data_IF_130851464929
#
_entry.id   IF_130851464929
#
_cell.length_a   1.000
_cell.length_b   1.000
_cell.length_c   1.000
_cell.angle_alpha   90.00
_cell.angle_beta   90.00
_cell.angle_gamma   90.00
#
_symmetry.space_group_name_H-M   'P 1'
#
loop_
_entity.id
_entity.type
_entity.pdbx_description
1 polymer ?
#
# COMPACT_ATOMS: atom_id res chain seq x y z
N UNK A 1 9.68 13.11 -8.95
CA UNK A 1 9.21 14.15 -10.16
C UNK A 1 10.05 13.55 -11.55
N UNK A 2 9.46 13.05 -12.82
CA UNK A 2 9.94 12.64 -13.63
C UNK A 2 10.39 14.18 -14.54
N UNK A 3 11.54 14.61 -14.98
CA UNK A 3 12.04 16.03 -15.12
C UNK A 3 12.02 15.51 -17.19
N UNK A 4 12.19 16.42 -17.66
CA UNK A 4 12.03 16.51 -19.18
C UNK A 4 13.48 16.37 -19.52
N UNK A 5 13.82 15.37 -20.62
CA UNK A 5 14.87 14.71 -20.43
C UNK A 5 15.20 13.19 -20.06
N UNK A 6 14.50 13.08 -19.46
CA UNK A 6 14.09 11.74 -18.97
C UNK A 6 13.94 10.76 -20.38
N UNK A 7 14.26 9.48 -19.55
CA UNK A 7 14.21 8.21 -20.87
C UNK A 7 12.34 8.13 -21.16
N UNK A 8 12.54 7.46 -21.91
CA UNK A 8 10.83 7.32 -22.00
C UNK A 8 10.27 6.58 -21.16
N UNK A 9 9.31 6.99 -20.39
CA UNK A 9 8.75 6.07 -19.76
C UNK A 9 7.02 5.79 -19.63
N UNK A 10 6.61 4.94 -19.38
CA UNK A 10 5.10 4.74 -19.42
C UNK A 10 5.23 4.54 -17.52
N UNK A 11 3.45 5.04 -17.90
CA UNK A 11 2.64 4.58 -16.15
C UNK A 11 2.38 3.33 -16.25
N UNK A 12 3.17 2.87 -15.07
CA UNK A 12 2.88 1.35 -15.11
C UNK A 12 1.44 1.19 -14.42
N UNK A 13 0.99 2.11 -13.36
CA UNK A 13 0.25 1.98 -12.27
C UNK A 13 -0.38 3.42 -11.38
N UNK A 14 -1.71 3.61 -11.27
CA UNK A 14 -1.78 4.98 -10.69
C UNK A 14 -2.63 4.81 -8.91
N UNK A 15 -2.80 6.03 -8.72
CA UNK A 15 -3.44 5.75 -7.44
C UNK A 15 -3.04 5.18 -6.50
N UNK A 16 -1.58 5.95 -5.95
CA UNK A 16 -0.53 5.28 -5.03
C UNK A 16 -0.37 7.16 -4.32
N UNK A 17 -0.18 6.66 -2.83
CA UNK A 17 0.42 7.92 -2.18
C UNK A 17 1.89 7.92 -2.32
N UNK A 18 2.41 7.55 -1.39
CA UNK A 18 4.11 7.37 -1.09
C UNK A 18 4.59 5.79 -0.90
N UNK A 19 5.49 5.84 -1.96
CA UNK A 19 5.33 4.00 -1.95
C UNK A 19 7.04 4.21 -1.54
N UNK A 20 7.23 3.11 -0.46
CA UNK A 20 8.24 2.67 0.18
C UNK A 20 8.78 0.98 -0.14
N UNK A 21 8.02 0.96 -0.58
CA UNK A 21 9.08 -0.92 -1.20
C UNK A 21 8.32 -1.51 -2.33
N UNK A 22 9.07 -2.00 -2.95
CA UNK A 22 8.59 -2.79 -3.95
C UNK A 22 9.41 -4.37 -4.32
N UNK A 23 8.43 -5.34 -4.22
CA UNK A 23 9.16 -6.72 -4.12
C UNK A 23 8.59 -7.34 -5.14
N UNK A 24 9.59 -8.00 -6.27
CA UNK A 24 9.10 -9.07 -7.05
C UNK A 24 9.14 -10.29 -6.89
N UNK A 25 8.48 -11.16 -6.82
CA UNK A 25 7.73 -12.27 -7.02
C UNK A 25 8.12 -13.11 -8.15
N UNK A 26 9.37 -13.83 -8.50
CA UNK A 26 9.55 -14.36 -9.48
C UNK A 26 9.15 -15.38 -9.77
N UNK A 27 7.58 -16.27 -8.73
CA UNK A 27 6.71 -17.14 -9.11
C UNK A 27 5.81 -17.34 -9.88
N UNK A 28 5.48 -15.44 -9.49
CA UNK A 28 3.76 -14.65 -9.68
C UNK A 28 4.04 -13.88 -11.19
N UNK A 29 5.18 -13.19 -11.17
CA UNK A 29 5.30 -11.76 -12.04
C UNK A 29 4.36 -10.84 -11.48
N UNK A 30 4.34 -10.59 -10.08
CA UNK A 30 3.34 -9.75 -9.03
C UNK A 30 4.78 -8.83 -8.63
N UNK A 31 4.14 -7.94 -8.46
CA UNK A 31 4.97 -6.81 -7.50
C UNK A 31 4.22 -6.36 -6.80
N UNK A 32 4.88 -6.52 -5.51
CA UNK A 32 3.73 -6.30 -3.97
C UNK A 32 4.53 -5.13 -3.48
N UNK A 33 4.04 -4.04 -3.15
CA UNK A 33 3.85 -2.55 -3.14
C UNK A 33 3.47 -1.88 -1.67
N UNK A 34 4.54 -1.51 -0.77
CA UNK A 34 4.21 -0.57 0.32
C UNK A 34 3.61 0.77 -0.10
N UNK A 35 2.31 1.44 0.56
CA UNK A 35 1.94 2.59 0.45
C UNK A 35 1.74 3.52 1.55
N UNK A 36 2.47 4.28 2.25
CA UNK A 36 2.09 5.21 3.37
C UNK A 36 1.49 6.18 3.18
N UNK A 37 0.22 6.19 4.37
CA UNK A 37 -0.74 6.79 4.93
C UNK A 37 -0.46 7.45 5.92
N UNK A 38 -1.85 8.32 6.27
CA UNK A 38 -1.16 8.72 7.38
C UNK A 38 -2.12 8.04 8.49
N UNK A 39 -1.57 6.66 8.91
CA UNK A 39 -2.12 5.51 9.06
C UNK A 39 -2.82 4.82 7.70
N UNK A 40 -2.93 3.25 7.65
CA UNK A 40 -3.62 2.52 6.68
C UNK A 40 -2.36 1.92 5.85
N UNK A 41 -1.66 1.52 6.20
CA UNK A 41 -0.05 1.19 4.79
C UNK A 41 -0.69 0.11 4.43
N UNK A 42 -0.09 0.07 3.39
CA UNK A 42 -1.18 -0.81 2.27
C UNK A 42 0.04 -1.76 1.48
N UNK A 43 -0.06 -3.18 1.52
CA UNK A 43 0.30 -4.11 0.68
C UNK A 43 -0.47 -4.03 -0.65
N UNK A 44 -0.27 -3.63 -1.80
CA UNK A 44 -0.75 -3.78 -2.90
C UNK A 44 -0.16 -4.89 -3.87
N UNK A 45 -0.93 -5.82 -4.49
CA UNK A 45 -0.48 -6.37 -6.07
C UNK A 45 -0.58 -5.57 -7.09
N UNK A 46 0.75 -4.88 -7.57
CA UNK A 46 0.52 -3.88 -8.82
C UNK A 46 0.51 -4.71 -9.89
N UNK A 47 -0.60 -4.36 -10.61
CA UNK A 47 -0.81 -4.82 -12.34
C UNK A 47 -0.77 -3.70 -13.08
N UNK A 48 -0.27 -3.91 -14.22
CA UNK A 48 -0.66 -3.23 -15.80
C UNK A 48 -1.82 -1.88 -15.54
N UNK A 49 -1.85 -0.69 -15.68
CA UNK A 49 -3.02 -0.15 -15.98
C UNK A 49 -4.21 0.42 -14.49
N UNK A 50 -3.56 -0.69 -13.53
CA UNK A 50 -4.21 -0.31 -12.78
C UNK A 50 -4.65 0.85 -11.78
N UNK A 51 -5.39 1.16 -10.69
CA UNK A 51 -5.69 2.66 -9.31
C UNK A 51 -5.76 2.30 -8.74
N UNK A 52 -5.24 2.62 -7.38
CA UNK A 52 -5.59 1.82 -6.16
C UNK A 52 -6.02 2.63 -5.06
N UNK A 53 -6.67 3.77 -5.68
CA UNK A 53 -7.80 4.57 -4.81
C UNK A 53 -7.11 6.15 -4.44
N UNK A 54 -5.77 6.18 -4.23
CA UNK A 54 -5.20 7.43 -4.01
C UNK A 54 -5.39 8.57 -4.59
N UNK A 55 -6.19 9.92 -4.51
CA UNK A 55 -6.67 10.38 -3.40
C UNK A 55 -8.36 10.03 -2.66
N UNK A 56 -8.62 9.42 -3.72
CA UNK A 56 -10.20 9.06 -3.43
C UNK A 56 -10.55 8.34 -2.74
N UNK A 57 -9.86 7.02 -2.45
CA UNK A 57 -9.87 6.11 -1.69
C UNK A 57 -8.64 5.68 -0.93
N UNK A 58 -8.93 5.76 0.48
CA UNK A 58 -7.99 5.10 1.44
C UNK A 58 -8.23 4.22 2.62
N UNK A 59 -7.27 3.61 3.45
CA UNK A 59 -7.51 2.68 4.69
C UNK A 59 -7.31 3.66 5.88
N UNK A 60 -6.56 4.66 5.44
CA UNK A 60 -5.86 5.92 6.51
C UNK A 60 -6.60 6.71 7.13
N UNK A 61 -5.70 7.41 7.85
CA UNK A 61 -6.51 8.56 9.00
C UNK A 61 -6.22 9.67 8.48
N UNK A 62 -6.93 10.98 8.85
CA UNK A 62 -6.30 12.26 9.10
C UNK A 62 -5.34 12.36 10.72
N UNK A 63 -4.48 12.62 10.55
CA UNK A 63 -3.45 12.78 11.82
C UNK A 63 -4.32 13.82 12.42
N UNK A 64 -4.49 15.03 11.53
CA UNK A 64 -4.91 16.39 12.26
C UNK A 64 -6.60 15.76 12.58
N UNK A 65 -6.47 15.38 13.28
CA UNK A 65 -7.90 15.03 14.14
C UNK A 65 -8.94 16.38 14.88
N UNK A 66 -10.01 16.30 13.91
CA UNK A 66 -10.47 17.21 14.56
C UNK A 66 -10.99 16.62 16.22
N UNK A 67 -10.24 16.97 17.16
CA UNK A 67 -10.77 16.87 18.82
C UNK A 67 -11.96 16.67 18.72
N UNK A 68 -13.07 16.88 18.12
CA UNK A 68 -14.68 16.70 18.58
C UNK A 68 -15.48 15.15 17.74
N UNK A 69 -14.39 14.96 16.40
CA UNK A 69 -14.99 13.95 15.83
C UNK A 69 -15.03 12.38 16.62
N UNK A 70 -14.06 12.45 17.29
CA UNK A 70 -13.21 10.70 17.26
C UNK A 70 -13.19 9.75 16.31
N UNK A 71 -12.98 10.37 14.76
CA UNK A 71 -13.19 9.48 13.80
C UNK A 71 -11.65 9.45 13.44
N UNK A 72 -11.17 7.87 14.03
CA UNK A 72 -10.10 7.65 13.12
C UNK A 72 -9.88 7.27 11.50
N UNK A 73 -11.06 7.90 11.29
CA UNK A 73 -10.77 7.18 9.68
C UNK A 73 -10.55 8.33 8.51
N UNK A 74 -10.09 8.74 7.55
CA UNK A 74 -10.01 9.22 6.77
C UNK A 74 -10.99 10.33 5.91
N UNK A 75 -12.04 10.92 6.82
CA UNK A 75 -13.01 11.28 5.80
C UNK A 75 -12.93 13.08 5.68
N UNK A 76 -11.54 13.37 4.83
CA UNK A 76 -11.21 14.66 4.86
C UNK A 76 -11.49 15.12 3.07
N UNK A 77 -12.41 15.91 2.89
CA UNK A 77 -13.06 16.51 1.60
C UNK A 77 -13.43 14.71 0.69
N UNK A 78 -13.81 14.87 -0.08
CA UNK A 78 -14.18 13.76 -1.15
C UNK A 78 -13.26 12.18 -1.24
N UNK A 79 -12.59 11.58 -0.06
CA UNK A 79 -12.16 10.91 0.49
C UNK A 79 -12.97 9.86 1.36
N UNK A 80 -13.35 8.62 0.36
CA UNK A 80 -14.19 7.80 0.75
C UNK A 80 -12.96 6.37 2.18
N UNK A 81 -13.54 6.43 3.09
CA UNK A 81 -12.42 5.45 3.80
C UNK A 81 -13.07 3.84 3.90
N UNK A 82 -11.98 3.27 3.00
CA UNK A 82 -12.18 1.53 3.24
C UNK A 82 -13.31 1.21 2.12
N UNK A 83 -14.05 1.73 1.17
CA UNK A 83 -14.98 0.99 0.37
C UNK A 83 -14.80 0.10 -0.55
N UNK A 84 -13.13 1.14 -1.29
CA UNK A 84 -12.06 0.28 -2.77
C UNK A 84 -13.12 0.30 -3.69
N UNK A 85 -14.96 0.68 -3.86
CA UNK A 85 -15.66 -0.10 -4.82
C UNK A 85 -15.56 0.23 -6.20
N UNK A 86 -14.46 0.95 -6.51
CA UNK A 86 -14.50 1.85 -7.62
C UNK A 86 -12.68 1.07 -8.58
N UNK A 87 -11.97 1.38 -7.30
CA UNK A 87 -10.54 1.18 -6.88
C UNK A 87 -10.09 -0.74 -6.87
N UNK A 88 -8.83 -0.74 -6.89
CA UNK A 88 -7.98 -2.25 -6.31
C UNK A 88 -7.87 -2.03 -4.84
N UNK A 89 -8.20 -3.03 -4.41
CA UNK A 89 -8.39 -3.32 -3.10
C UNK A 89 -6.66 -3.88 -2.36
N UNK A 90 -6.20 -3.58 -1.73
CA UNK A 90 -4.73 -3.97 -1.07
C UNK A 90 -5.19 -5.19 -0.73
N UNK A 91 -4.36 -6.48 -0.56
CA UNK A 91 -4.03 -7.68 -0.02
C UNK A 91 -4.31 -7.26 1.19
N UNK A 92 -3.36 -6.08 2.21
CA UNK A 92 -3.91 -5.99 3.53
C UNK A 92 -3.56 -4.23 3.47
N UNK A 93 -4.03 -4.09 4.56
CA UNK A 93 -3.74 -2.90 4.80
C UNK A 93 -3.91 -2.43 6.76
N UNK A 94 -3.18 -1.98 7.09
CA UNK A 94 -2.66 -1.79 8.55
C UNK A 94 -3.04 -0.71 8.94
N UNK A 95 -4.26 -0.85 9.96
CA UNK A 95 -5.10 0.50 10.59
C UNK A 95 -5.04 0.01 11.94
N UNK A 96 -4.95 0.96 12.57
CA UNK A 96 -4.98 2.13 12.65
C UNK A 96 -4.15 2.69 12.03
N UNK A 97 -2.78 2.44 12.40
CA UNK A 97 -1.88 2.98 11.97
C UNK A 97 0.06 2.16 12.39
N UNK A 98 0.38 1.50 11.90
CA UNK A 98 1.72 0.68 12.04
C UNK A 98 2.68 1.20 10.54
N UNK A 99 3.73 1.75 10.99
CA UNK A 99 4.87 2.52 10.05
C UNK A 99 5.24 1.04 9.77
N UNK A 100 5.57 0.75 8.35
CA UNK A 100 6.01 -0.42 8.17
C UNK A 100 7.59 0.38 6.94
N UNK A 101 8.14 0.14 7.20
CA UNK A 101 9.37 -0.06 6.13
C UNK A 101 10.09 -0.60 5.14
N UNK A 102 9.57 -2.15 5.42
CA UNK A 102 10.46 -2.95 4.00
C UNK A 102 8.92 -4.08 4.15
N UNK A 103 9.27 -4.90 3.41
CA UNK A 103 8.41 -6.27 3.31
C UNK A 103 9.95 -7.18 1.92
N UNK A 104 10.27 -8.09 3.18
CA UNK A 104 11.04 -9.06 2.83
C UNK A 104 10.40 -10.00 2.97
N UNK A 105 10.99 -11.20 1.55
CA UNK A 105 10.76 -12.27 1.56
C UNK A 105 11.98 -13.50 2.66
N UNK A 106 11.60 -14.10 3.21
CA UNK A 106 12.13 -15.27 4.05
C UNK A 106 12.43 -16.30 3.94
N UNK A 107 13.86 -16.87 3.28
CA UNK A 107 13.97 -18.20 2.63
C UNK A 107 12.99 -19.42 3.21
N UNK A 108 12.58 -20.36 3.23
CA UNK A 108 11.95 -21.51 3.93
C UNK A 108 13.16 -22.13 4.71
N UNK A 109 13.96 -21.65 4.78
CA UNK A 109 15.35 -21.99 5.56
C UNK A 109 15.79 -21.26 6.50
N UNK A 110 15.72 -20.12 6.76
CA UNK A 110 15.46 -19.11 7.75
C UNK A 110 15.65 -19.85 9.05
N UNK A 111 16.52 -19.75 10.39
CA UNK A 111 16.31 -20.24 11.55
C UNK A 111 16.06 -19.14 12.49
N UNK A 112 15.86 -17.86 12.07
CA UNK A 112 15.25 -16.79 12.94
C UNK A 112 14.28 -16.63 13.53
N UNK A 113 13.30 -17.19 13.05
CA UNK A 113 11.78 -17.51 13.02
C UNK A 113 11.02 -18.86 12.65
N UNK A 114 11.60 -19.65 13.45
CA UNK A 114 11.25 -21.32 12.96
C UNK A 114 9.69 -21.30 13.35
N UNK A 115 9.24 -20.41 13.51
CA UNK A 115 7.38 -20.68 13.61
C UNK A 115 6.88 -20.12 12.10
N UNK A 116 7.47 -19.27 11.60
CA UNK A 116 7.24 -18.15 10.30
C UNK A 116 7.31 -19.58 8.85
N UNK A 117 8.41 -20.75 9.10
CA UNK A 117 8.55 -21.49 7.76
C UNK A 117 7.33 -22.72 7.46
N UNK A 118 6.31 -22.70 7.89
CA UNK A 118 5.09 -23.46 7.93
C UNK A 118 3.97 -22.58 7.02
N UNK A 119 3.64 -21.41 6.90
CA UNK A 119 2.87 -20.73 6.58
C UNK A 119 3.12 -20.47 4.94
N UNK A 120 2.63 -20.71 4.07
CA UNK A 120 3.19 -20.92 2.93
C UNK A 120 2.63 -19.98 2.15
N UNK A 121 2.87 -19.17 1.43
CA UNK A 121 1.72 -18.13 0.33
C UNK A 121 2.88 -17.95 -0.70
#
# INVERSE_FOLDING_TARGET
MIRKGSRPFTIFSRGHRNSQGIFLMRKVNKFSKLARSSGGDEINIIRKGVHYGWPHDTYGTDYSLDTESQQFHANKGDVIYGHHDRYEKPIYAFTPSIGIAAIKRMPKTQWEFPNWRRVGL
#
